data_IF_090179322880
#
_entry.id   IF_090179322880
#
_cell.length_a   1.000
_cell.length_b   1.000
_cell.length_c   1.000
_cell.angle_alpha   90.00
_cell.angle_beta   90.00
_cell.angle_gamma   90.00
#
_symmetry.space_group_name_H-M   'P 1'
#
loop_
_entity.id
_entity.type
_entity.pdbx_description
1 polymer ?
#
# COMPACT_ATOMS: atom_id res chain seq x y z
N UNK A 1 -21.05 9.36 -12.60
CA UNK A 1 -19.63 8.54 -13.09
C UNK A 1 -19.64 6.86 -12.56
N UNK A 2 -20.29 6.20 -13.71
CA UNK A 2 -19.64 4.56 -12.72
C UNK A 2 -18.47 4.71 -12.20
N UNK A 3 -18.38 3.87 -11.15
CA UNK A 3 -17.10 3.76 -9.88
C UNK A 3 -16.40 2.59 -10.87
N UNK A 4 -15.30 2.38 -11.54
CA UNK A 4 -15.06 1.57 -12.12
C UNK A 4 -14.96 0.42 -11.88
N UNK A 5 -14.30 -0.90 -11.77
CA UNK A 5 -13.88 -1.96 -11.39
C UNK A 5 -12.65 -2.00 -10.53
N UNK A 6 -12.18 -1.81 -9.76
CA UNK A 6 -10.57 -1.54 -9.24
C UNK A 6 -10.32 -2.81 -8.90
N UNK A 7 -8.85 -3.19 -9.66
CA UNK A 7 -7.47 -4.20 -8.84
C UNK A 7 -6.33 -3.90 -8.58
N UNK A 8 -6.17 -4.03 -7.28
CA UNK A 8 -5.51 -4.07 -6.04
C UNK A 8 -4.30 -5.21 -6.58
N UNK A 9 -2.85 -4.64 -7.32
CA UNK A 9 -1.98 -5.37 -7.64
C UNK A 9 -0.74 -5.88 -7.05
N UNK A 10 -0.15 -6.23 -6.13
CA UNK A 10 0.63 -6.56 -4.99
C UNK A 10 2.05 -7.07 -5.50
N UNK A 11 3.20 -7.21 -5.30
CA UNK A 11 4.03 -7.88 -5.80
C UNK A 11 5.63 -7.97 -5.22
N UNK A 12 5.74 -8.66 -4.18
CA UNK A 12 6.96 -8.48 -3.75
C UNK A 12 7.41 -9.62 -2.90
N UNK A 13 8.80 -9.44 -2.47
CA UNK A 13 9.11 -10.55 -1.59
C UNK A 13 10.23 -9.73 -0.23
N UNK A 14 9.35 -10.93 0.61
CA UNK A 14 10.05 -10.52 1.76
C UNK A 14 11.71 -11.37 2.09
N UNK A 15 12.76 -11.04 3.10
CA UNK A 15 13.86 -11.56 3.53
C UNK A 15 13.44 -12.63 4.63
N UNK A 16 14.16 -13.76 3.93
CA UNK A 16 13.69 -14.91 4.74
C UNK A 16 13.87 -15.02 6.48
N UNK A 17 14.30 -13.66 7.13
CA UNK A 17 14.35 -13.81 8.57
C UNK A 17 13.09 -12.55 9.23
N UNK A 18 12.95 -12.19 7.95
CA UNK A 18 11.71 -10.04 8.35
C UNK A 18 9.96 -11.15 8.16
N UNK A 19 10.46 -11.11 9.93
CA UNK A 19 8.88 -11.85 10.05
C UNK A 19 7.66 -10.75 9.79
N UNK A 20 7.83 -9.36 10.15
CA UNK A 20 6.46 -8.66 9.59
C UNK A 20 6.80 -8.44 8.25
N UNK A 21 7.49 -8.64 7.51
CA UNK A 21 7.13 -8.51 6.34
C UNK A 21 6.44 -10.03 5.74
N UNK A 22 6.73 -10.71 6.16
CA UNK A 22 6.06 -11.90 5.77
C UNK A 22 4.50 -12.22 6.12
N UNK A 23 4.28 -11.32 7.38
CA UNK A 23 3.08 -10.97 8.24
C UNK A 23 2.05 -10.30 7.32
N UNK A 24 2.68 -8.98 6.75
CA UNK A 24 1.85 -7.93 5.66
C UNK A 24 1.66 -9.24 4.03
N UNK A 25 2.41 -9.78 3.66
CA UNK A 25 2.54 -10.26 2.41
C UNK A 25 0.85 -11.27 2.96
N UNK A 26 0.66 -11.84 4.62
CA UNK A 26 -0.26 -12.64 4.75
C UNK A 26 -1.25 -12.48 4.85
N UNK A 27 -1.38 -10.96 5.50
CA UNK A 27 -2.49 -10.05 5.62
C UNK A 27 -2.81 -9.66 4.32
N UNK A 28 -1.68 -8.91 3.43
CA UNK A 28 -2.90 -9.25 1.68
C UNK A 28 -3.88 -10.32 1.13
N UNK A 29 -2.73 -11.41 1.39
CA UNK A 29 -3.40 -12.51 0.31
C UNK A 29 -4.63 -12.68 1.57
N UNK A 30 -4.98 -13.02 2.72
CA UNK A 30 -6.60 -12.93 3.17
C UNK A 30 -7.47 -12.03 3.66
N UNK A 31 -6.53 -10.85 3.10
CA UNK A 31 -7.69 -9.86 2.45
C UNK A 31 -7.81 -9.97 1.23
N UNK A 32 -7.43 -10.22 0.33
CA UNK A 32 -7.53 -10.76 -1.05
C UNK A 32 -7.92 -12.03 -1.03
N UNK A 33 -8.31 -12.94 -0.04
CA UNK A 33 -9.37 -14.23 -0.14
C UNK A 33 -10.53 -14.06 0.49
N UNK A 34 -10.91 -12.45 0.98
CA UNK A 34 -12.02 -12.35 2.08
C UNK A 34 -13.05 -11.49 0.59
N UNK A 35 -11.74 -10.63 0.51
CA UNK A 35 -12.48 -9.69 -0.59
C UNK A 35 -13.04 -10.00 -1.78
N UNK A 36 -12.11 -11.36 -3.08
CA UNK A 36 -12.93 -11.53 -4.08
C UNK A 36 -13.63 -13.03 -3.68
N UNK A 37 -13.83 -13.51 -2.83
CA UNK A 37 -15.24 -14.15 -2.71
C UNK A 37 -16.23 -14.22 -1.55
N UNK A 38 -16.23 -12.84 -1.62
CA UNK A 38 -17.78 -11.98 -0.82
C UNK A 38 -18.76 -11.60 -2.42
N UNK A 39 -19.79 -12.05 -2.84
CA UNK A 39 -21.01 -11.92 -3.54
C UNK A 39 -20.96 -10.77 -3.32
N UNK A 40 -21.33 -9.98 -2.44
CA UNK A 40 -21.86 -8.52 -2.31
C UNK A 40 -20.38 -7.66 -2.81
N UNK A 41 -19.43 -8.29 -3.40
CA UNK A 41 -18.41 -7.19 -3.91
C UNK A 41 -18.81 -6.74 -5.22
N UNK A 42 -19.23 -7.64 -6.12
CA UNK A 42 -19.71 -7.86 -7.07
C UNK A 42 -18.76 -7.65 -8.24
N UNK A 43 -17.56 -7.77 -8.11
CA UNK A 43 -16.62 -7.61 -9.13
C UNK A 43 -15.98 -6.23 -8.83
N UNK A 44 -16.58 -5.29 -7.81
CA UNK A 44 -16.05 -4.18 -7.98
C UNK A 44 -14.93 -3.96 -7.56
N UNK A 45 -13.74 -4.94 -6.54
CA UNK A 45 -13.10 -5.01 -5.88
C UNK A 45 -12.69 -6.50 -6.01
N UNK A 46 -11.43 -6.14 -6.55
CA UNK A 46 -9.86 -7.55 -6.35
C UNK A 46 -8.76 -7.28 -6.02
N UNK A 47 -8.42 -8.28 -5.43
CA UNK A 47 -7.05 -7.80 -4.59
C UNK A 47 -6.03 -9.32 -5.11
N UNK A 48 -5.17 -8.83 -5.60
CA UNK A 48 -3.81 -9.99 -6.47
C UNK A 48 -2.69 -10.21 -6.00
N UNK A 49 -2.31 -11.12 -5.67
CA UNK A 49 -1.08 -11.05 -5.57
C UNK A 49 0.15 -11.47 -5.84
N UNK A 50 0.88 -11.16 -7.13
CA UNK A 50 1.96 -11.88 -8.14
C UNK A 50 2.90 -12.61 -7.26
N UNK A 51 2.78 -13.82 -7.18
CA UNK A 51 3.71 -14.57 -6.83
C UNK A 51 5.53 -14.94 -7.49
N UNK A 52 6.39 -14.55 -6.26
CA UNK A 52 7.98 -14.25 -7.16
C UNK A 52 7.92 -13.30 -8.03
N UNK A 53 7.35 -11.86 -7.63
CA UNK A 53 7.58 -11.15 -8.43
C UNK A 53 9.27 -10.62 -8.83
N UNK A 54 9.60 -10.62 -10.31
CA UNK A 54 11.09 -10.54 -10.78
C UNK A 54 10.74 -9.12 -12.22
N UNK A 55 11.56 -9.55 -12.77
CA UNK A 55 11.53 -8.78 -13.97
C UNK A 55 10.70 -8.87 -14.91
N UNK A 56 10.32 -10.41 -15.07
CA UNK A 56 9.65 -10.95 -16.21
C UNK A 56 7.66 -10.68 -15.69
N UNK A 57 7.33 -10.70 -14.48
CA UNK A 57 6.05 -10.26 -14.00
C UNK A 57 5.95 -8.67 -14.25
N UNK A 58 7.03 -8.25 -13.86
CA UNK A 58 7.18 -6.35 -14.22
C UNK A 58 6.69 -6.05 -15.52
N UNK A 59 7.46 -7.04 -16.79
CA UNK A 59 7.16 -6.48 -18.29
C UNK A 59 6.19 -6.58 -18.38
N UNK A 60 4.71 -6.94 -17.96
CA UNK A 60 3.32 -7.53 -17.85
C UNK A 60 2.68 -6.78 -16.68
N UNK A 61 3.18 -5.84 -15.64
CA UNK A 61 2.40 -5.51 -14.83
C UNK A 61 2.43 -3.68 -15.31
N UNK A 62 4.05 -3.06 -14.98
CA UNK A 62 3.95 -2.08 -15.68
C UNK A 62 3.28 -1.35 -16.70
N UNK A 63 2.70 -2.02 -17.99
CA UNK A 63 2.64 -1.42 -18.68
C UNK A 63 0.72 -1.41 -18.74
N UNK A 64 0.35 -2.23 -17.65
CA UNK A 64 -1.19 -2.52 -17.23
C UNK A 64 -1.33 -1.68 -16.34
N UNK A 65 -0.72 -0.77 -15.89
CA UNK A 65 -1.16 -0.26 -14.64
C UNK A 65 -1.66 1.06 -14.97
N UNK A 66 -2.71 1.27 -14.41
CA UNK A 66 -3.55 2.72 -14.78
C UNK A 66 -2.97 3.85 -13.28
N UNK A 67 -2.96 3.19 -11.81
CA UNK A 67 -1.95 3.74 -10.85
C UNK A 67 -0.84 3.04 -10.56
N UNK A 68 -0.15 3.93 -10.24
CA UNK A 68 1.45 3.43 -9.60
C UNK A 68 1.65 4.53 -8.25
N UNK A 69 1.40 3.26 -7.43
CA UNK A 69 1.34 3.48 -5.61
C UNK A 69 2.77 3.12 -5.11
N UNK A 70 3.37 4.74 -4.85
CA UNK A 70 4.72 4.79 -4.24
C UNK A 70 4.26 5.93 -2.97
N UNK A 71 4.16 5.09 -1.94
CA UNK A 71 3.81 5.63 -0.65
C UNK A 71 4.71 5.02 0.26
N UNK A 72 5.78 5.03 0.28
CA UNK A 72 7.31 5.23 1.18
C UNK A 72 7.25 6.43 2.00
N UNK A 73 7.32 6.13 3.46
CA UNK A 73 7.30 7.46 4.08
C UNK A 73 8.33 8.33 3.88
N UNK A 74 8.14 10.04 4.35
CA UNK A 74 8.98 10.14 3.61
C UNK A 74 10.48 10.87 4.51
N UNK A 75 11.32 10.80 3.29
CA UNK A 75 12.88 10.41 4.18
C UNK A 75 13.21 9.03 4.00
N UNK A 76 12.62 8.33 2.99
CA UNK A 76 12.66 6.51 3.50
C UNK A 76 13.50 6.10 2.00
N UNK A 77 12.59 6.35 1.11
CA UNK A 77 13.30 6.21 -0.37
C UNK A 77 14.35 6.89 -0.89
N UNK A 78 15.41 6.51 -1.41
CA UNK A 78 16.33 7.25 -1.86
C UNK A 78 16.04 7.98 -2.84
N UNK A 79 15.62 6.90 -3.50
CA UNK A 79 15.46 7.53 -5.29
C UNK A 79 13.90 6.77 -5.83
N UNK A 80 13.86 5.19 -5.62
CA UNK A 80 13.07 4.44 -6.60
C UNK A 80 13.25 4.51 -7.97
N UNK A 81 13.23 3.33 -8.72
CA UNK A 81 13.30 3.03 -9.78
C UNK A 81 12.12 2.82 -11.03
N UNK A 82 11.07 2.04 -10.28
CA UNK A 82 9.87 1.50 -10.46
C UNK A 82 8.90 2.64 -10.87
N UNK A 83 8.84 3.52 -10.33
CA UNK A 83 8.09 4.69 -10.39
C UNK A 83 8.37 5.40 -11.48
N UNK A 84 9.60 5.79 -12.09
CA UNK A 84 10.01 6.21 -13.47
C UNK A 84 9.42 4.71 -14.33
N UNK A 85 9.67 3.67 -13.91
CA UNK A 85 8.91 3.06 -15.05
C UNK A 85 7.41 2.72 -15.25
N UNK A 86 6.78 3.06 -13.99
CA UNK A 86 5.68 3.26 -14.55
C UNK A 86 4.91 5.05 -15.03
N UNK A 87 5.93 5.38 -14.51
CA UNK A 87 5.19 7.20 -15.56
C UNK A 87 5.96 6.87 -17.03
N UNK A 88 6.82 6.18 -17.12
CA UNK A 88 7.27 6.13 -18.92
C UNK A 88 6.02 5.07 -19.49
N UNK A 89 5.05 4.56 -18.67
CA UNK A 89 4.17 3.78 -19.33
C UNK A 89 2.54 4.18 -19.09
N UNK A 90 2.46 5.50 -18.67
CA UNK A 90 1.43 6.02 -18.71
C UNK A 90 0.36 6.06 -17.58
N UNK A 91 1.20 4.91 -16.38
CA UNK A 91 0.65 5.31 -14.92
C UNK A 91 0.65 6.29 -13.78
N UNK A 92 -0.54 6.37 -13.81
CA UNK A 92 -0.35 7.88 -12.73
C UNK A 92 0.50 7.46 -11.48
N UNK A 93 1.08 8.52 -10.78
CA UNK A 93 1.52 8.60 -9.80
C UNK A 93 0.44 8.74 -8.76
N UNK A 94 0.97 7.78 -7.68
CA UNK A 94 -0.14 8.46 -5.99
C UNK A 94 0.70 7.82 -5.33
N UNK A 95 1.28 8.90 -4.49
CA UNK A 95 2.85 8.44 -3.71
C UNK A 95 3.02 9.94 -2.87
N UNK A 96 4.15 10.07 -2.08
CA UNK A 96 4.45 10.85 -0.88
C UNK A 96 5.27 11.50 -1.35
N UNK A 97 6.13 12.58 -0.98
CA UNK A 97 6.63 13.43 -1.42
C UNK A 97 8.24 12.73 -0.65
N UNK A 98 9.10 11.98 -1.53
CA UNK A 98 9.90 11.54 -1.49
C UNK A 98 10.67 10.79 -2.52
N UNK A 99 11.93 10.52 -2.62
CA UNK A 99 13.00 10.02 -3.47
C UNK A 99 12.25 10.67 -4.93
N UNK A 100 12.62 9.96 -6.00
CA UNK A 100 12.28 10.42 -7.23
C UNK A 100 10.80 10.84 -7.32
N UNK A 101 10.10 10.59 -6.32
CA UNK A 101 8.48 11.06 -6.96
C UNK A 101 8.40 12.53 -7.23
N UNK A 102 9.60 13.17 -6.09
CA UNK A 102 9.84 14.68 -6.00
C UNK A 102 10.23 15.24 -7.69
N UNK A 103 11.13 14.69 -7.70
CA UNK A 103 11.75 14.71 -9.30
C UNK A 103 10.25 14.24 -10.61
N UNK A 104 9.87 13.39 -10.72
CA UNK A 104 8.44 13.58 -11.26
C UNK A 104 7.50 14.20 -11.11
N UNK A 105 7.24 14.77 -10.10
CA UNK A 105 6.34 15.94 -10.31
C UNK A 105 6.68 17.15 -10.44
N UNK A 106 8.02 17.28 -9.88
CA UNK A 106 8.65 18.62 -10.95
C UNK A 106 8.96 18.46 -12.52
N UNK A 107 8.51 17.22 -12.84
CA UNK A 107 8.66 17.05 -14.28
C UNK A 107 7.29 17.50 -15.10
N UNK A 108 6.10 16.39 -14.52
CA UNK A 108 5.02 16.67 -14.90
C UNK A 108 3.76 17.54 -14.49
N UNK A 109 4.30 18.13 -13.46
CA UNK A 109 3.36 19.12 -12.83
C UNK A 109 2.44 18.60 -12.01
N UNK A 110 1.92 19.52 -11.22
CA UNK A 110 1.28 19.35 -9.76
C UNK A 110 -0.36 18.61 -10.55
N UNK A 111 -0.60 18.69 -11.63
CA UNK A 111 -2.09 18.77 -12.29
C UNK A 111 -1.94 17.07 -12.45
N UNK A 112 -0.74 16.36 -12.47
CA UNK A 112 -0.62 15.39 -13.27
C UNK A 112 -0.46 13.91 -12.33
N UNK A 113 0.03 14.60 -10.88
CA UNK A 113 0.20 13.28 -9.94
C UNK A 113 -0.35 13.34 -8.60
N UNK A 114 -0.79 12.59 -7.85
CA UNK A 114 -1.64 12.61 -6.76
C UNK A 114 -0.66 12.62 -5.35
N UNK A 115 -0.13 13.47 -5.47
CA UNK A 115 0.54 13.80 -3.77
C UNK A 115 -0.03 13.82 -2.84
N UNK A 116 0.57 13.02 -1.28
CA UNK A 116 -0.30 12.86 -0.14
C UNK A 116 0.62 13.00 0.69
N UNK A 117 -0.04 12.88 2.25
CA UNK A 117 0.66 12.80 3.04
C UNK A 117 1.90 13.95 3.93
N UNK A 118 2.52 13.46 5.25
CA UNK A 118 3.32 14.74 5.55
C UNK A 118 4.93 14.59 4.75
N UNK A 119 5.72 16.06 4.81
CA UNK A 119 6.84 16.06 4.04
C UNK A 119 8.04 15.26 5.23
N UNK A 120 8.92 15.53 4.54
CA UNK A 120 10.42 14.58 5.25
C UNK A 120 10.36 15.75 6.72
N UNK A 121 10.76 17.13 6.60
CA UNK A 121 10.51 18.46 6.88
C UNK A 121 9.76 18.51 8.39
N UNK A 122 8.18 17.74 8.29
CA UNK A 122 7.13 17.82 9.20
C UNK A 122 7.61 16.63 10.12
N UNK A 123 7.62 15.28 9.87
CA UNK A 123 8.01 14.48 10.17
C UNK A 123 8.50 14.56 11.33
N UNK A 124 9.42 15.03 12.00
CA UNK A 124 10.50 15.22 13.17
C UNK A 124 9.30 15.90 14.43
N UNK A 125 8.82 16.68 13.73
CA UNK A 125 7.01 17.75 14.83
C UNK A 125 6.84 16.69 15.08
N UNK A 126 5.70 16.16 13.61
CA UNK A 126 4.87 15.57 14.00
C UNK A 126 4.96 14.31 14.93
N UNK A 127 6.03 13.32 14.74
CA UNK A 127 6.61 12.77 15.64
C UNK A 127 6.60 12.65 17.75
N UNK A 128 7.39 13.80 17.63
CA UNK A 128 7.15 14.33 19.14
C UNK A 128 6.20 14.15 19.60
N UNK A 129 4.34 14.76 19.17
CA UNK A 129 3.27 14.54 19.57
C UNK A 129 2.68 13.22 18.86
N UNK A 130 3.21 12.80 18.32
CA UNK A 130 2.20 11.28 17.71
C UNK A 130 2.33 10.12 18.94
N UNK A 131 0.64 9.97 18.82
CA UNK A 131 -0.02 9.27 19.62
C UNK A 131 -1.08 8.73 18.41
N UNK A 132 -0.51 7.03 18.14
CA UNK A 132 -1.36 6.23 16.87
C UNK A 132 -2.52 5.92 17.63
N UNK A 133 -3.00 6.04 18.84
CA UNK A 133 -4.02 5.65 18.97
C UNK A 133 -5.04 6.80 18.87
N UNK A 134 -4.49 7.95 18.88
CA UNK A 134 -6.09 8.86 18.39
C UNK A 134 -6.14 8.86 17.52
N UNK A 135 -5.59 8.66 16.62
CA UNK A 135 -6.26 8.20 15.09
C UNK A 135 -6.76 6.85 14.66
N UNK A 136 -6.29 5.48 15.53
CA UNK A 136 -7.60 4.81 15.55
C UNK A 136 -8.51 4.98 16.65
N UNK A 137 -8.74 5.87 17.11
CA UNK A 137 -10.08 6.25 18.19
C UNK A 137 -10.65 7.16 17.09
N UNK A 138 -10.00 8.11 16.78
CA UNK A 138 -10.78 9.10 15.85
C UNK A 138 -10.79 9.32 14.42
N UNK A 139 -9.97 8.45 13.80
CA UNK A 139 -10.14 8.22 12.15
C UNK A 139 -11.15 7.62 11.95
N UNK A 140 -12.54 8.33 10.90
CA UNK A 140 -13.63 7.21 10.78
C UNK A 140 -13.34 6.31 9.70
N UNK A 141 -13.53 4.82 10.47
CA UNK A 141 -13.44 3.73 10.07
C UNK A 141 -12.25 2.95 9.96
N UNK A 142 -10.80 3.62 10.71
CA UNK A 142 -9.73 2.81 11.00
C UNK A 142 -9.70 2.70 11.96
N UNK A 143 -10.50 2.36 13.38
CA UNK A 143 -10.96 1.69 14.65
C UNK A 143 -11.26 0.00 13.48
N UNK A 144 -12.42 -0.01 12.83
CA UNK A 144 -12.97 -0.91 12.54
C UNK A 144 -12.15 -1.77 11.55
N UNK A 145 -11.13 -1.19 10.89
CA UNK A 145 -10.25 -1.56 9.98
C UNK A 145 -8.98 -2.52 10.68
N UNK A 146 -8.33 -1.51 12.05
CA UNK A 146 -7.35 -2.36 12.65
C UNK A 146 -8.05 -3.30 13.53
N UNK A 147 -9.55 -3.27 14.06
CA UNK A 147 -9.75 -4.68 14.84
C UNK A 147 -9.79 -5.50 13.86
N UNK A 148 -10.38 -5.28 12.72
CA UNK A 148 -10.30 -6.70 11.79
C UNK A 148 -9.18 -7.74 11.65
N UNK A 149 -8.14 -7.39 12.70
CA UNK A 149 -6.83 -7.79 12.64
C UNK A 149 -7.08 -9.09 13.21
N UNK A 150 -7.33 -8.73 14.60
CA UNK A 150 -7.68 -9.26 15.27
C UNK A 150 -8.92 -10.25 16.08
N UNK A 151 -10.45 -9.42 15.60
CA UNK A 151 -11.83 -9.66 15.91
C UNK A 151 -12.10 -11.13 14.96
N UNK A 152 -11.55 -11.95 13.99
CA UNK A 152 -11.79 -12.89 13.27
C UNK A 152 -11.95 -12.50 12.09
N UNK A 153 -12.00 -11.55 11.84
CA UNK A 153 -12.55 -11.49 10.04
C UNK A 153 -11.52 -11.67 9.12
N UNK A 154 -10.45 -11.55 9.68
CA UNK A 154 -9.16 -12.22 9.08
C UNK A 154 -8.16 -13.63 9.70
N UNK A 155 -7.58 -14.10 8.84
CA UNK A 155 -7.62 -15.55 9.51
C UNK A 155 -5.83 -15.52 9.37
N UNK A 156 -5.32 -15.48 10.83
CA UNK A 156 -3.48 -15.42 10.73
C UNK A 156 -3.15 -16.86 10.90
N UNK A 157 -3.69 -18.05 10.82
CA UNK A 157 -3.66 -19.40 10.87
C UNK A 157 -3.68 -20.02 12.15
N UNK A 158 -3.48 -18.71 13.21
CA UNK A 158 -3.64 -18.83 15.07
C UNK A 158 -2.04 -18.39 14.97
N UNK A 159 -1.09 -18.09 13.85
CA UNK A 159 0.18 -17.51 14.34
C UNK A 159 0.24 -16.24 15.00
N UNK A 160 -0.72 -15.55 15.49
CA UNK A 160 -0.48 -14.22 16.15
C UNK A 160 -0.11 -13.12 15.31
N UNK A 161 0.46 -13.65 14.10
CA UNK A 161 0.69 -12.59 13.60
C UNK A 161 -0.02 -10.85 12.75
N UNK A 162 -1.33 -11.09 12.85
CA UNK A 162 -1.80 -10.17 12.98
C UNK A 162 -2.46 -9.25 14.08
N UNK A 163 -2.32 -10.11 14.88
CA UNK A 163 -2.02 -8.99 16.75
C UNK A 163 -0.53 -8.17 16.89
N UNK A 164 0.34 -9.06 16.43
CA UNK A 164 1.80 -8.56 15.86
C UNK A 164 1.61 -7.19 15.08
N UNK A 165 1.24 -7.15 14.02
CA UNK A 165 1.21 -6.25 12.86
C UNK A 165 0.08 -4.98 13.59
N UNK A 166 -1.19 -5.22 14.28
CA UNK A 166 -1.85 -4.15 14.81
C UNK A 166 -1.31 -3.62 15.71
N UNK A 167 -0.46 -4.05 16.95
CA UNK A 167 0.24 -3.93 17.91
C UNK A 167 1.56 -2.96 17.38
N UNK A 168 2.27 -3.46 15.87
CA UNK A 168 3.05 -2.53 15.51
C UNK A 168 2.81 -1.20 14.82
N UNK A 169 1.55 -0.73 14.65
CA UNK A 169 0.96 0.57 14.36
C UNK A 169 0.42 1.67 15.45
#
# INVERSE_FOLDING_TARGET
ARCGAARLIFGAKAAPGYKRAKAIIKFINEVGHLVNNDPAIDGRLKVVFIENYNVTPAEYIIPAADVSEQISTAGKEASGTSNMKFMMNGALTLGTLDGANVEILEAVGDENAYIFGAKEEELPELRKTYHPRDAYETVPGLKRVLDAFVDGTLDDGGTGDFHDLRGSL
#
